data_IF_657048917155
#
_entry.id   IF_657048917155
#
_cell.length_a   1.000
_cell.length_b   1.000
_cell.length_c   1.000
_cell.angle_alpha   90.00
_cell.angle_beta   90.00
_cell.angle_gamma   90.00
#
_symmetry.space_group_name_H-M   'P 1'
#
loop_
_entity.id
_entity.type
_entity.pdbx_description
1 polymer ?
#
# COMPACT_ATOMS: atom_id res chain seq x y z
N UNK A 1 28.13 18.09 1.41
CA UNK A 1 27.45 18.55 1.80
C UNK A 1 26.02 18.08 1.83
N UNK A 2 25.35 17.14 2.84
CA UNK A 2 25.82 17.38 4.04
C UNK A 2 25.99 15.76 4.21
N UNK A 3 26.88 15.19 5.11
CA UNK A 3 27.64 13.74 6.01
C UNK A 3 26.37 14.09 7.25
N UNK A 4 25.34 13.68 7.09
CA UNK A 4 24.09 14.04 8.06
C UNK A 4 24.68 12.07 8.74
N UNK A 5 25.66 12.95 9.91
CA UNK A 5 25.82 11.88 10.93
C UNK A 5 24.66 11.11 11.38
N UNK A 6 24.44 10.04 11.39
CA UNK A 6 23.23 9.69 11.96
C UNK A 6 23.51 9.59 13.28
N UNK A 7 22.45 10.27 13.86
CA UNK A 7 22.23 10.65 15.58
C UNK A 7 22.37 8.92 16.45
N UNK A 8 23.29 8.55 17.14
CA UNK A 8 23.04 7.67 18.29
C UNK A 8 21.64 7.52 18.36
N UNK A 9 20.55 6.73 18.40
CA UNK A 9 19.85 6.00 19.18
C UNK A 9 20.27 5.81 20.51
N UNK A 10 19.08 6.00 21.24
CA UNK A 10 19.11 5.47 22.49
C UNK A 10 18.55 3.97 22.43
N UNK A 11 18.84 3.32 23.85
CA UNK A 11 17.94 1.63 23.47
C UNK A 11 16.30 1.93 23.71
N UNK A 12 15.92 2.98 23.73
CA UNK A 12 14.27 2.84 23.70
C UNK A 12 14.30 3.67 22.83
N UNK A 13 14.48 4.14 21.92
CA UNK A 13 14.37 4.64 20.35
C UNK A 13 14.70 3.36 19.42
N UNK A 14 15.58 2.58 19.69
CA UNK A 14 15.79 1.15 18.91
C UNK A 14 14.57 0.20 19.31
N UNK A 15 13.85 0.03 20.92
CA UNK A 15 12.85 -0.91 20.88
C UNK A 15 11.48 -0.13 19.96
N UNK A 16 11.51 0.98 20.25
CA UNK A 16 10.16 2.17 19.41
C UNK A 16 10.39 1.83 17.77
N UNK A 17 11.26 1.93 17.68
CA UNK A 17 11.75 1.28 15.97
C UNK A 17 11.38 0.02 15.71
N UNK A 18 12.03 -1.01 16.09
CA UNK A 18 11.07 -2.24 15.94
C UNK A 18 9.67 -2.71 16.13
N UNK A 19 9.21 -2.18 16.88
CA UNK A 19 7.78 -1.65 17.09
C UNK A 19 6.77 -1.25 15.67
N UNK A 20 7.51 -0.18 15.26
CA UNK A 20 7.45 0.41 14.51
C UNK A 20 7.42 -0.40 12.66
N UNK A 21 8.67 -0.52 12.35
CA UNK A 21 8.76 -1.71 11.89
C UNK A 21 8.00 -2.94 11.98
N UNK A 22 7.23 -3.82 12.90
CA UNK A 22 6.91 -4.92 13.19
C UNK A 22 5.04 -4.81 12.86
N UNK A 23 4.71 -3.48 13.32
CA UNK A 23 3.36 -2.95 12.46
C UNK A 23 3.31 -2.65 11.08
N UNK A 24 4.87 -2.37 10.87
CA UNK A 24 4.51 -1.72 9.25
C UNK A 24 4.40 -3.17 8.25
N UNK A 25 5.61 -4.38 8.57
CA UNK A 25 5.75 -5.19 8.19
C UNK A 25 4.68 -6.37 8.42
N UNK A 26 3.92 -6.05 9.23
CA UNK A 26 2.18 -6.90 9.58
C UNK A 26 1.02 -6.44 8.29
N UNK A 27 1.23 -5.22 8.20
CA UNK A 27 0.21 -3.83 7.15
C UNK A 27 0.76 -4.53 5.89
N UNK A 28 1.85 -4.84 5.48
CA UNK A 28 2.59 -4.37 4.16
C UNK A 28 1.88 -6.45 4.17
N UNK A 29 2.05 -7.33 4.95
CA UNK A 29 1.96 -8.85 4.69
C UNK A 29 0.26 -8.71 4.61
N UNK A 30 -0.86 -7.90 5.12
CA UNK A 30 -2.23 -8.06 4.98
C UNK A 30 -2.24 -7.20 3.71
N UNK A 31 -1.97 -6.69 3.05
CA UNK A 31 -1.85 -5.84 2.08
C UNK A 31 -1.35 -7.29 0.65
N UNK A 32 -0.38 -7.38 1.18
CA UNK A 32 -0.10 -9.28 -0.03
C UNK A 32 -0.85 -10.06 0.48
N UNK A 33 -1.94 -10.69 1.27
CA UNK A 33 -2.94 -11.46 1.70
C UNK A 33 -1.99 -12.88 2.29
N UNK A 34 -0.94 -12.28 3.23
CA UNK A 34 0.32 -13.49 3.60
C UNK A 34 -0.34 -13.78 4.85
N UNK A 35 -0.94 -13.48 5.71
CA UNK A 35 -1.45 -13.63 7.04
C UNK A 35 -2.52 -15.14 6.80
N UNK A 36 -2.26 -16.05 7.96
CA UNK A 36 -3.01 -17.53 8.05
C UNK A 36 -4.53 -17.36 8.12
N UNK A 37 -4.68 -16.18 8.91
CA UNK A 37 -6.73 -15.77 8.87
C UNK A 37 -6.59 -14.82 8.30
N UNK A 38 -7.56 -15.15 6.87
CA UNK A 38 -8.35 -13.72 6.31
C UNK A 38 -8.67 -13.13 7.29
N UNK A 39 -9.21 -13.04 7.95
CA UNK A 39 -9.71 -11.54 9.01
C UNK A 39 -8.24 -10.58 9.46
N UNK A 40 -7.32 -10.75 8.96
CA UNK A 40 -6.04 -10.25 9.44
C UNK A 40 -5.76 -9.67 7.95
N UNK A 41 -6.16 -10.11 6.88
CA UNK A 41 -5.67 -9.15 5.48
C UNK A 41 -6.67 -8.09 4.70
N UNK A 42 -6.31 -7.55 4.20
CA UNK A 42 -6.41 -6.21 3.79
C UNK A 42 -7.83 -7.40 2.45
N UNK A 43 -9.63 -6.76 2.54
CA UNK A 43 -9.74 -7.76 1.95
C UNK A 43 -9.69 -7.28 0.24
N UNK A 44 -9.83 -7.60 -1.04
CA UNK A 44 -9.91 -7.02 -2.06
C UNK A 44 -11.05 -7.47 -2.85
N UNK A 45 -11.44 -5.96 -3.52
CA UNK A 45 -12.55 -6.45 -4.86
C UNK A 45 -12.18 -7.55 -5.95
N UNK A 46 -13.44 -8.22 -6.07
CA UNK A 46 -13.02 -9.50 -7.47
C UNK A 46 -12.40 -8.95 -8.64
N UNK A 47 -12.08 -7.10 -8.80
CA UNK A 47 -10.96 -6.66 -9.21
C UNK A 47 -9.46 -6.33 -9.09
N UNK A 48 -9.37 -6.54 -8.18
CA UNK A 48 -8.03 -6.68 -7.03
C UNK A 48 -8.09 -5.14 -6.55
N UNK A 49 -9.11 -4.17 -6.53
CA UNK A 49 -8.68 -3.45 -5.70
C UNK A 49 -8.74 -3.48 -4.06
N UNK A 50 -7.94 -2.82 -3.54
CA UNK A 50 -7.74 -3.06 -2.04
C UNK A 50 -8.89 -2.13 -1.22
N UNK A 51 -9.73 -3.31 0.06
CA UNK A 51 -11.15 -2.51 0.01
C UNK A 51 -10.71 -2.12 1.38
N UNK A 52 -10.59 -1.36 2.38
CA UNK A 52 -10.27 -1.71 3.40
C UNK A 52 -11.66 -0.23 4.17
N UNK A 53 -12.42 0.19 3.77
CA UNK A 53 -13.31 0.88 4.25
C UNK A 53 -14.39 1.41 2.83
N UNK A 54 -16.25 1.18 2.91
CA UNK A 54 -17.09 1.83 1.95
C UNK A 54 -16.60 3.30 1.31
N UNK A 55 -16.22 4.75 2.31
CA UNK A 55 -16.05 5.53 2.28
C UNK A 55 -14.68 5.49 1.84
N UNK A 56 -14.36 6.70 0.90
CA UNK A 56 -12.84 7.44 0.68
C UNK A 56 -12.49 6.14 0.48
N UNK A 57 -12.34 5.09 -0.11
CA UNK A 57 -10.93 3.98 0.11
C UNK A 57 -10.08 4.37 -0.74
N UNK A 58 -10.52 5.01 -1.93
CA UNK A 58 -9.40 5.31 -2.95
C UNK A 58 -7.91 6.33 -1.80
N UNK A 59 -8.34 7.14 -1.10
CA UNK A 59 -7.39 7.40 -0.36
C UNK A 59 -6.51 6.79 0.42
N UNK A 60 -7.11 5.40 1.46
CA UNK A 60 -6.47 4.16 1.75
C UNK A 60 -5.40 3.50 0.72
N UNK A 61 -6.04 3.29 -0.44
CA UNK A 61 -5.18 2.63 -1.75
C UNK A 61 -3.94 3.64 -2.54
N UNK A 62 -4.46 4.68 -2.44
CA UNK A 62 -3.02 5.30 -3.02
C UNK A 62 -1.75 5.31 -1.56
N UNK A 63 -2.46 5.54 -0.33
CA UNK A 63 -1.39 5.47 0.79
C UNK A 63 -0.65 4.03 1.13
N UNK A 64 -1.52 3.24 0.98
CA UNK A 64 -1.11 1.28 0.62
C UNK A 64 -0.08 1.59 -0.79
N UNK A 65 0.06 1.93 -1.65
CA UNK A 65 0.72 1.82 -2.76
C UNK A 65 1.90 2.43 -2.63
N UNK A 66 1.75 4.03 -2.05
CA UNK A 66 2.45 4.51 -1.39
C UNK A 66 3.77 4.18 -0.92
N UNK A 67 3.36 3.04 0.74
CA UNK A 67 3.91 2.67 1.36
C UNK A 67 4.45 1.19 1.28
N UNK A 68 3.81 0.86 -0.07
CA UNK A 68 4.80 -0.68 -0.84
C UNK A 68 5.55 -0.20 -1.37
N UNK A 69 5.17 0.60 -2.10
CA UNK A 69 6.54 0.89 -3.16
C UNK A 69 8.01 1.68 -2.20
N UNK A 70 7.42 1.97 -1.42
CA UNK A 70 8.64 3.43 -0.31
C UNK A 70 9.42 1.80 0.08
N UNK A 71 8.47 1.07 0.60
CA UNK A 71 9.22 -0.63 1.64
C UNK A 71 9.87 -1.08 0.30
N UNK A 72 9.27 -1.25 -0.53
CA UNK A 72 10.35 -2.35 -1.45
C UNK A 72 12.01 -1.65 -2.04
N UNK A 73 11.54 -0.47 -1.96
CA UNK A 73 13.12 0.33 -2.20
C UNK A 73 14.20 0.01 -0.91
N UNK A 74 13.47 0.16 -0.27
CA UNK A 74 13.82 0.49 1.35
C UNK A 74 14.72 -1.49 1.14
N UNK A 75 13.81 -2.32 0.68
CA UNK A 75 14.58 -3.58 1.29
C UNK A 75 15.44 -3.90 -0.42
N UNK A 76 14.97 -3.51 -0.68
CA UNK A 76 15.66 -3.39 -2.12
C UNK A 76 17.29 -2.88 -1.94
N UNK A 77 17.33 -1.57 -1.34
CA UNK A 77 18.56 -1.15 -0.95
C UNK A 77 19.29 -1.72 -0.38
N UNK A 78 18.71 -2.48 1.19
CA UNK A 78 19.64 -3.16 2.20
C UNK A 78 19.70 -4.96 1.41
N UNK A 79 19.42 -5.32 0.54
CA UNK A 79 19.37 -6.71 0.00
C UNK A 79 18.31 -7.74 1.15
N UNK A 80 17.12 -7.21 1.08
CA UNK A 80 16.64 -7.84 2.46
C UNK A 80 15.13 -8.09 1.34
N UNK A 81 14.15 -9.18 2.57
CA UNK A 81 13.32 -9.92 2.61
C UNK A 81 12.27 -9.50 3.18
N UNK A 82 10.86 -9.52 2.88
CA UNK A 82 9.75 -9.40 3.55
C UNK A 82 9.78 -10.60 4.07
N UNK A 83 9.42 -10.42 5.83
CA UNK A 83 9.08 -11.60 6.02
C UNK A 83 7.75 -11.82 6.72
N UNK A 84 6.76 -12.72 5.87
CA UNK A 84 5.27 -12.50 6.20
C UNK A 84 4.85 -14.19 7.36
N UNK A 85 3.57 -13.96 7.78
CA UNK A 85 3.63 -15.60 8.31
C UNK A 85 3.37 -16.44 7.77
N UNK A 86 2.92 -16.29 6.29
CA UNK A 86 2.51 -17.59 5.82
C UNK A 86 3.50 -17.63 4.53
N UNK A 87 4.52 -16.73 4.26
CA UNK A 87 5.48 -16.55 3.57
C UNK A 87 6.76 -15.85 4.15
N UNK A 88 7.95 -16.35 4.36
CA UNK A 88 8.98 -15.80 4.77
C UNK A 88 10.25 -15.43 3.95
N UNK A 89 9.80 -14.89 2.97
CA UNK A 89 10.73 -15.02 1.91
C UNK A 89 10.36 -14.02 1.04
N UNK A 90 9.68 -13.06 0.93
CA UNK A 90 8.54 -12.07 -0.01
C UNK A 90 9.36 -11.18 -0.35
N UNK A 91 9.85 -11.11 -1.73
CA UNK A 91 11.18 -10.53 -2.54
C UNK A 91 10.37 -8.71 -2.59
N UNK A 92 11.21 -8.05 -2.39
CA UNK A 92 10.55 -6.76 -3.12
C UNK A 92 9.95 -6.83 -4.16
N UNK A 93 10.19 -7.06 -5.00
CA UNK A 93 9.68 -7.17 -6.35
C UNK A 93 7.70 -7.26 -5.96
N UNK A 94 7.52 -7.84 -5.40
CA UNK A 94 5.88 -8.64 -5.13
C UNK A 94 5.35 -7.33 -4.37
N UNK A 95 5.87 -6.42 -3.57
CA UNK A 95 5.49 -5.12 -3.04
C UNK A 95 5.24 -3.89 -4.05
N UNK A 96 6.66 -4.08 -4.94
CA UNK A 96 6.24 -3.31 -5.79
C UNK A 96 5.20 -3.58 -7.05
N UNK A 97 5.09 -4.89 -7.63
CA UNK A 97 3.88 -5.32 -8.30
C UNK A 97 2.49 -5.10 -7.89
N UNK A 98 1.96 -5.30 -6.16
CA UNK A 98 1.18 -4.72 -5.84
C UNK A 98 1.10 -3.22 -5.86
N UNK A 99 1.84 -2.34 -5.25
CA UNK A 99 1.99 -1.19 -5.43
C UNK A 99 1.10 -0.34 -7.06
N UNK A 100 1.90 -1.05 -7.90
CA UNK A 100 1.61 -0.87 -9.37
C UNK A 100 0.36 -1.05 -9.81
N UNK A 101 -0.18 -2.30 -9.13
CA UNK A 101 -1.65 -2.55 -9.64
C UNK A 101 -2.77 -1.57 -9.01
N UNK A 102 -2.33 -1.34 -7.82
CA UNK A 102 -3.14 -0.34 -7.35
C UNK A 102 -3.16 0.97 -7.77
N UNK A 103 -1.94 1.16 -8.28
CA UNK A 103 -1.80 3.10 -9.27
C UNK A 103 -2.56 2.67 -10.44
N UNK A 104 -2.11 1.76 -11.25
CA UNK A 104 -2.97 0.82 -12.64
C UNK A 104 -4.48 1.31 -12.38
N UNK A 105 -4.74 0.46 -11.19
CA UNK A 105 -6.07 0.34 -11.20
C UNK A 105 -6.81 2.19 -10.99
N UNK A 106 -6.63 2.88 -9.97
CA UNK A 106 -6.91 3.88 -9.51
C UNK A 106 -6.96 4.71 -10.93
N UNK A 107 -6.05 4.59 -11.71
CA UNK A 107 -5.73 5.18 -12.75
C UNK A 107 -7.04 4.59 -14.63
N UNK A 108 -7.34 3.42 -13.89
CA UNK A 108 -8.39 3.05 -15.22
C UNK A 108 -8.42 1.53 -15.85
N UNK A 109 -6.94 0.92 -14.79
CA UNK A 109 -6.81 -0.56 -15.56
C UNK A 109 -7.69 -1.39 -14.56
N UNK A 110 -9.32 -1.45 -14.69
CA UNK A 110 -10.20 -1.90 -13.72
C UNK A 110 -11.43 -2.10 -14.75
N UNK A 111 -11.88 -3.31 -14.15
CA UNK A 111 -13.00 -3.73 -14.71
C UNK A 111 -14.40 -2.78 -15.68
N UNK A 112 -14.41 -1.57 -15.20
CA UNK A 112 -14.81 -0.15 -15.53
C UNK A 112 -13.83 0.05 -16.98
N UNK A 113 -12.55 -0.07 -17.04
CA UNK A 113 -11.85 1.06 -17.94
C UNK A 113 -12.16 2.44 -17.40
N UNK A 114 -12.46 2.69 -16.09
CA UNK A 114 -12.66 4.67 -15.76
C UNK A 114 -11.54 4.78 -14.91
N UNK A 115 -11.08 5.97 -15.78
CA UNK A 115 -9.61 6.29 -14.36
C UNK A 115 -10.71 7.15 -12.83
N UNK A 116 -10.23 6.67 -11.76
CA UNK A 116 -10.82 7.15 -10.59
C UNK A 116 -10.29 8.73 -10.24
N UNK A 117 -8.91 9.07 -10.89
CA UNK A 117 -8.27 10.23 -10.82
C UNK A 117 -9.18 11.82 -12.09
N UNK A 118 -9.91 12.56 -11.69
CA UNK A 118 -10.63 13.75 -12.40
C UNK A 118 -9.37 14.42 -13.26
N UNK A 119 -10.00 14.37 -14.41
CA UNK A 119 -9.13 14.69 -15.57
C UNK A 119 -8.20 14.03 -16.52
N UNK A 120 -7.48 12.69 -16.03
CA UNK A 120 -7.14 11.97 -16.07
C UNK A 120 -7.80 11.13 -17.35
N UNK A 121 -7.12 10.31 -18.41
CA UNK A 121 -7.57 9.67 -19.53
C UNK A 121 -9.40 10.40 -20.04
N UNK A 122 -9.63 9.74 -20.79
CA UNK A 122 -10.72 10.01 -22.09
C UNK A 122 -11.68 9.49 -21.07
N UNK A 123 -12.18 8.35 -20.22
CA UNK A 123 -12.91 8.27 -19.09
C UNK A 123 -12.47 8.33 -18.00
N UNK A 124 -13.43 9.36 -17.22
CA UNK A 124 -13.18 9.56 -15.79
C UNK A 124 -14.42 10.32 -15.53
N UNK A 125 -14.74 10.40 -13.72
CA UNK A 125 -15.74 10.86 -13.32
C UNK A 125 -16.28 12.62 -13.79
N UNK A 126 -16.77 12.72 -14.42
CA UNK A 126 -16.92 14.20 -15.11
C UNK A 126 -18.40 14.33 -14.74
N UNK A 127 -19.43 13.82 -14.32
CA UNK A 127 -20.81 14.20 -13.47
C UNK A 127 -20.35 14.96 -12.31
N UNK A 128 -20.46 16.12 -12.34
CA UNK A 128 -20.63 16.74 -10.84
C UNK A 128 -22.25 16.28 -10.30
N UNK A 129 -21.78 15.40 -8.88
CA UNK A 129 -23.22 15.28 -7.77
C UNK A 129 -24.06 16.47 -7.94
N UNK A 130 -24.73 16.76 -8.61
CA UNK A 130 -26.03 17.81 -7.73
C UNK A 130 -27.07 16.51 -7.57
N UNK A 131 -26.36 15.68 -6.43
CA UNK A 131 -27.92 15.55 -5.52
C UNK A 131 -28.15 16.73 -4.90
N UNK A 132 -29.17 17.22 -4.50
CA UNK A 132 -30.23 17.80 -3.62
C UNK A 132 -29.46 16.94 -2.59
N UNK A 133 -29.53 17.72 -1.32
CA UNK A 133 -29.16 17.37 0.10
C UNK A 133 -30.48 17.53 0.59
N UNK A 134 -30.63 16.02 1.40
CA UNK A 134 -32.22 15.95 2.07
C UNK A 134 -32.36 17.33 2.63
#
# INVERSE_FOLDING_TARGET
LLTEQRPKLSAQQHCTLREYKSKAEHYLCSCLNLHPHNSSNVYRTPGGLLFVRQWNNLQYVASAAFLLATYSDHLTSHHLYLHCPSDSSVPPSALLALSRSQADYILGMNPNHLSYLVGFSSSFPNACITAPLP
#
